data_IF_738954234549
#
_entry.id   IF_738954234549
#
_cell.length_a   1.000
_cell.length_b   1.000
_cell.length_c   1.000
_cell.angle_alpha   90.00
_cell.angle_beta   90.00
_cell.angle_gamma   90.00
#
_symmetry.space_group_name_H-M   'P 1'
#
loop_
_entity.id
_entity.type
_entity.pdbx_description
1 polymer ?
#
# COMPACT_ATOMS: atom_id res chain seq x y z
N UNK A 1 28.65 -21.01 -19.71
CA UNK A 1 27.62 -20.89 -20.77
C UNK A 1 26.26 -20.33 -20.74
N UNK A 2 26.04 -18.67 -21.23
CA UNK A 2 25.46 -17.66 -20.47
C UNK A 2 23.83 -18.46 -21.29
N UNK A 3 22.82 -18.75 -20.46
CA UNK A 3 21.67 -18.39 -21.28
C UNK A 3 20.81 -16.87 -20.76
N UNK A 4 20.61 -16.22 -22.03
CA UNK A 4 19.88 -15.29 -22.19
C UNK A 4 18.39 -15.66 -21.71
N UNK A 5 17.27 -15.66 -20.82
CA UNK A 5 16.05 -15.23 -20.76
C UNK A 5 16.29 -14.57 -20.06
N UNK A 6 15.13 -13.19 -20.25
CA UNK A 6 15.33 -11.87 -19.22
C UNK A 6 14.44 -12.37 -18.08
N UNK A 7 15.01 -13.27 -16.60
CA UNK A 7 14.91 -13.39 -15.38
C UNK A 7 15.07 -12.68 -14.65
N UNK A 8 13.54 -11.79 -14.33
CA UNK A 8 13.60 -11.21 -13.25
C UNK A 8 14.05 -12.19 -12.14
N UNK A 9 15.49 -11.84 -11.09
CA UNK A 9 15.98 -12.80 -10.08
C UNK A 9 14.58 -12.72 -8.96
N UNK A 10 14.07 -13.74 -8.54
CA UNK A 10 13.31 -13.59 -7.33
C UNK A 10 14.54 -13.09 -6.36
N UNK A 11 14.97 -12.30 -5.85
CA UNK A 11 15.75 -11.82 -4.77
C UNK A 11 14.23 -12.11 -3.71
N UNK A 12 14.18 -13.04 -2.76
CA UNK A 12 13.82 -13.51 -1.32
C UNK A 12 15.03 -13.17 -0.63
N UNK A 13 14.59 -11.99 0.22
CA UNK A 13 14.84 -11.28 0.95
C UNK A 13 15.40 -12.26 2.16
N UNK A 14 16.68 -12.98 2.44
CA UNK A 14 16.51 -13.58 3.42
C UNK A 14 17.01 -13.44 4.70
N UNK A 15 17.01 -11.36 4.85
CA UNK A 15 17.19 -10.87 5.67
C UNK A 15 16.19 -11.34 6.35
N UNK A 16 16.19 -11.68 7.82
CA UNK A 16 15.09 -11.35 8.37
C UNK A 16 14.39 -10.05 9.04
N UNK A 17 13.39 -9.85 8.65
CA UNK A 17 12.63 -8.32 8.93
C UNK A 17 13.21 -8.73 10.60
N UNK A 18 13.12 -7.33 11.30
CA UNK A 18 13.48 -7.08 12.85
C UNK A 18 13.01 -8.15 13.53
N UNK A 19 13.59 -8.70 14.35
CA UNK A 19 13.45 -9.83 15.25
C UNK A 19 11.80 -9.45 16.00
N UNK A 20 10.51 -9.59 14.86
CA UNK A 20 9.73 -9.06 15.99
C UNK A 20 8.67 -10.75 15.78
N UNK A 21 8.10 -10.69 16.90
CA UNK A 21 7.60 -12.32 17.28
C UNK A 21 6.09 -11.55 16.82
N UNK A 22 5.96 -12.43 15.56
CA UNK A 22 4.66 -12.15 15.15
C UNK A 22 3.64 -13.25 15.65
N UNK A 23 2.65 -12.38 16.55
CA UNK A 23 1.40 -12.77 17.12
C UNK A 23 0.33 -13.70 15.57
N UNK A 24 0.67 -13.39 14.71
CA UNK A 24 0.00 -14.49 13.57
C UNK A 24 1.03 -15.69 13.26
N UNK A 25 0.32 -16.85 13.29
CA UNK A 25 0.95 -17.92 12.53
C UNK A 25 1.67 -17.59 10.68
N UNK A 26 2.74 -18.02 10.72
CA UNK A 26 2.99 -18.25 9.03
C UNK A 26 2.28 -18.29 7.93
N UNK A 27 1.39 -19.45 8.33
CA UNK A 27 0.40 -20.05 7.51
C UNK A 27 -1.03 -19.46 7.19
N UNK A 28 -0.83 -17.99 8.45
CA UNK A 28 -2.31 -17.39 8.16
C UNK A 28 -1.54 -15.99 7.45
N UNK A 29 -0.28 -15.46 7.83
CA UNK A 29 0.39 -14.49 7.02
C UNK A 29 0.30 -14.63 5.54
N UNK A 30 0.74 -15.92 5.15
CA UNK A 30 0.85 -16.16 3.83
C UNK A 30 -0.74 -15.80 2.78
N UNK A 31 -1.97 -16.17 3.65
CA UNK A 31 -3.10 -15.89 2.80
C UNK A 31 -3.51 -14.54 3.17
N UNK A 32 -3.08 -13.59 3.70
CA UNK A 32 -3.28 -12.35 3.99
C UNK A 32 -2.74 -11.93 2.45
N UNK A 33 -2.35 -12.16 1.55
CA UNK A 33 -2.12 -11.54 0.02
C UNK A 33 -3.48 -12.44 -0.59
N UNK A 34 -4.43 -11.30 -1.01
CA UNK A 34 -5.71 -11.54 -1.90
C UNK A 34 -5.12 -12.08 -2.85
N UNK A 35 -4.13 -11.34 -3.54
CA UNK A 35 -3.58 -11.06 -4.97
C UNK A 35 -2.40 -10.42 -5.27
N UNK A 36 -1.78 -10.96 -6.26
CA UNK A 36 -0.45 -10.60 -6.30
C UNK A 36 -0.50 -9.68 -7.36
N UNK A 37 -1.27 -8.80 -8.23
CA UNK A 37 -1.61 -8.29 -9.16
C UNK A 37 -0.51 -8.43 -10.33
N UNK A 38 -0.14 -7.08 -10.50
CA UNK A 38 0.91 -6.73 -11.83
C UNK A 38 1.51 -5.47 -10.70
N UNK A 39 3.38 -6.20 -10.49
CA UNK A 39 4.16 -5.98 -9.81
C UNK A 39 5.45 -5.15 -10.38
N UNK A 40 4.95 -4.88 -11.51
CA UNK A 40 5.91 -4.12 -12.14
C UNK A 40 6.19 -2.71 -12.15
N UNK A 41 5.31 -1.82 -11.49
CA UNK A 41 5.15 -0.50 -11.15
C UNK A 41 6.05 -0.66 -9.48
N UNK A 42 6.00 -1.51 -8.86
CA UNK A 42 6.64 -1.69 -7.39
C UNK A 42 7.99 -2.45 -7.74
N UNK A 43 8.11 -3.18 -9.02
CA UNK A 43 9.66 -3.38 -9.11
C UNK A 43 10.42 -2.07 -9.50
N UNK A 44 9.89 -1.25 -10.29
CA UNK A 44 10.48 -0.32 -10.43
C UNK A 44 10.92 1.09 -9.63
N UNK A 45 9.89 1.38 -8.96
CA UNK A 45 10.20 1.98 -7.97
C UNK A 45 11.36 1.57 -6.67
N UNK A 46 11.78 0.32 -6.42
CA UNK A 46 12.81 -0.35 -6.15
C UNK A 46 13.49 -0.19 -6.45
N UNK A 47 13.81 -0.31 -7.70
CA UNK A 47 15.06 -0.21 -9.02
C UNK A 47 15.65 1.08 -8.79
N UNK A 48 14.81 2.05 -8.76
CA UNK A 48 15.04 3.74 -8.60
C UNK A 48 15.69 3.94 -7.60
N UNK A 49 15.13 3.18 -6.08
CA UNK A 49 15.49 3.76 -4.76
C UNK A 49 17.09 2.45 -4.36
N UNK A 50 17.50 1.65 -5.31
CA UNK A 50 18.25 0.65 -4.72
C UNK A 50 19.17 1.80 -6.21
N UNK A 51 19.21 2.93 -6.88
CA UNK A 51 19.63 3.94 -7.99
C UNK A 51 20.06 5.05 -6.84
N UNK A 52 19.94 5.14 -5.67
CA UNK A 52 19.88 5.87 -4.65
C UNK A 52 18.45 7.27 -4.54
N UNK A 53 17.60 7.06 -5.52
CA UNK A 53 16.93 8.18 -5.48
C UNK A 53 15.93 7.71 -4.27
N UNK A 54 15.34 8.78 -3.51
CA UNK A 54 14.57 8.51 -2.59
C UNK A 54 13.04 7.64 -2.99
N UNK A 55 12.68 6.91 -2.53
CA UNK A 55 11.30 6.18 -2.34
C UNK A 55 10.19 6.89 -1.66
N UNK A 56 9.49 7.38 -1.98
CA UNK A 56 8.05 8.39 -1.68
C UNK A 56 6.40 7.19 -1.31
N UNK A 57 6.51 6.89 -0.36
CA UNK A 57 5.29 5.99 -0.46
C UNK A 57 4.20 6.81 0.58
N UNK A 58 3.17 6.21 0.14
CA UNK A 58 2.23 7.24 0.44
C UNK A 58 0.93 5.76 0.83
N UNK A 59 0.55 6.51 2.28
CA UNK A 59 -1.19 5.51 2.21
C UNK A 59 -2.10 6.64 2.47
N UNK A 60 -3.11 6.19 1.57
CA UNK A 60 -4.37 6.87 1.56
C UNK A 60 -5.71 5.95 2.23
N UNK A 61 -6.69 6.24 3.17
CA UNK A 61 -7.66 5.89 3.58
C UNK A 61 -8.55 6.72 4.66
N UNK A 62 -9.38 5.92 5.46
CA UNK A 62 -9.92 6.22 6.58
C UNK A 62 -9.60 6.12 7.57
N UNK A 63 -9.99 6.26 8.84
CA UNK A 63 -9.54 6.67 10.40
C UNK A 63 -8.57 5.61 10.42
N UNK A 64 -8.58 4.37 10.20
CA UNK A 64 -7.68 3.49 10.40
C UNK A 64 -6.17 3.65 9.89
N UNK A 65 -6.48 4.03 8.87
CA UNK A 65 -5.36 4.74 8.01
C UNK A 65 -4.73 6.39 8.85
N UNK A 66 -5.43 6.82 9.46
CA UNK A 66 -5.01 7.99 9.76
C UNK A 66 -4.43 8.13 11.06
N UNK A 67 -4.61 6.53 12.32
CA UNK A 67 -4.22 5.98 13.01
C UNK A 67 -5.05 5.85 14.09
N UNK A 68 -6.50 6.01 13.99
CA UNK A 68 -7.47 6.21 15.34
C UNK A 68 -7.23 4.93 15.82
N UNK A 69 -7.36 5.01 17.13
CA UNK A 69 -7.54 3.85 18.07
C UNK A 69 -6.51 3.40 18.51
N UNK A 70 -4.29 3.92 17.74
CA UNK A 70 -3.65 3.65 18.35
C UNK A 70 -3.36 4.23 19.72
N UNK A 71 -3.18 3.60 20.92
CA UNK A 71 -3.05 3.98 22.54
C UNK A 71 -1.65 3.88 22.56
N UNK A 72 -0.83 2.79 22.58
CA UNK A 72 0.16 2.89 22.91
C UNK A 72 1.27 2.68 22.07
N UNK A 73 1.65 2.74 20.64
CA UNK A 73 2.28 2.83 19.60
C UNK A 73 2.11 3.75 18.45
N UNK A 74 2.89 3.44 16.78
CA UNK A 74 2.74 3.85 16.09
C UNK A 74 1.82 3.73 15.12
N UNK A 75 0.69 4.27 14.38
CA UNK A 75 0.15 4.06 12.95
C UNK A 75 0.44 3.29 12.24
N UNK A 76 0.31 2.42 11.44
CA UNK A 76 -0.02 1.14 10.78
C UNK A 76 1.20 2.54 9.48
N UNK A 77 1.02 3.08 9.03
CA UNK A 77 1.95 4.05 8.18
C UNK A 77 3.27 4.10 8.53
N UNK A 78 2.67 4.68 10.20
CA UNK A 78 4.47 5.09 10.83
C UNK A 78 5.35 3.80 11.14
N UNK A 79 4.97 2.39 11.32
CA UNK A 79 5.56 1.55 11.48
C UNK A 79 5.67 1.54 10.14
N UNK A 80 4.95 1.29 9.10
CA UNK A 80 5.59 1.17 7.50
C UNK A 80 6.91 1.74 7.69
N UNK A 81 6.91 2.73 7.60
CA UNK A 81 8.65 4.02 7.65
C UNK A 81 9.52 3.21 8.03
N UNK A 82 9.42 2.46 9.61
CA UNK A 82 10.32 1.77 10.78
C UNK A 82 10.44 0.78 9.85
N UNK A 83 9.69 0.15 9.02
CA UNK A 83 9.88 -1.81 8.56
C UNK A 83 11.10 -0.87 7.20
N UNK A 84 10.36 -0.30 6.46
CA UNK A 84 10.94 0.00 5.50
C UNK A 84 12.56 0.65 5.33
N UNK A 85 12.53 1.39 6.57
CA UNK A 85 14.00 2.24 6.83
C UNK A 85 14.54 0.76 7.38
N UNK A 86 14.41 -0.10 8.05
CA UNK A 86 15.34 -1.16 8.53
C UNK A 86 15.56 -2.76 7.87
N UNK A 87 14.64 -2.16 6.23
CA UNK A 87 15.01 -3.37 5.28
C UNK A 87 15.36 -2.89 4.30
N UNK A 88 15.28 -1.95 4.53
CA UNK A 88 16.02 -1.57 2.80
C UNK A 88 16.97 0.19 2.65
N UNK A 89 17.75 0.95 3.83
CA UNK A 89 18.71 1.56 4.10
C UNK A 89 19.56 0.90 3.62
N UNK A 90 20.34 -0.47 3.39
CA UNK A 90 21.42 -0.73 3.37
C UNK A 90 21.52 -0.52 1.49
N UNK A 91 20.42 -0.05 1.01
CA UNK A 91 20.31 0.26 -0.53
C UNK A 91 20.51 1.42 -1.01
N UNK A 92 21.10 2.74 -0.15
CA UNK A 92 22.04 3.81 -0.35
C UNK A 92 20.81 4.68 -0.62
N UNK A 93 19.02 4.68 -0.50
CA UNK A 93 18.33 6.01 -1.00
C UNK A 93 17.65 6.45 0.17
N UNK A 94 17.02 7.08 0.72
CA UNK A 94 15.82 7.07 1.79
C UNK A 94 14.39 6.85 1.45
N UNK A 95 14.14 6.47 2.54
CA UNK A 95 12.51 6.12 2.55
C UNK A 95 11.80 7.39 3.11
N UNK A 96 10.63 7.44 2.72
CA UNK A 96 9.89 8.92 3.22
C UNK A 96 8.28 8.56 2.92
N UNK A 97 7.42 7.96 4.20
CA UNK A 97 6.46 7.97 4.67
C UNK A 97 5.11 9.07 4.46
N UNK A 98 4.25 9.37 3.51
CA UNK A 98 3.53 10.17 3.65
C UNK A 98 2.07 9.79 4.00
N UNK A 99 1.36 9.73 5.76
CA UNK A 99 0.22 9.79 5.40
C UNK A 99 -0.46 11.17 4.87
N UNK A 100 -1.22 10.22 3.71
CA UNK A 100 -2.55 11.20 3.46
C UNK A 100 -3.76 10.68 3.74
N UNK A 101 -4.26 10.35 4.84
CA UNK A 101 -5.15 9.76 5.25
C UNK A 101 -6.25 10.51 5.66
N UNK A 102 -7.58 10.47 5.79
CA UNK A 102 -8.54 11.85 6.41
C UNK A 102 -9.61 10.55 7.45
N UNK A 103 -9.67 10.85 8.49
CA UNK A 103 -11.05 9.79 9.36
C UNK A 103 -12.19 10.37 9.00
N UNK A 104 -13.00 9.25 8.73
CA UNK A 104 -14.77 9.29 8.37
C UNK A 104 -14.57 9.41 7.17
N UNK A 105 -13.91 9.20 6.20
CA UNK A 105 -13.68 9.59 4.55
C UNK A 105 -13.68 8.11 3.83
N UNK A 106 -14.49 7.96 2.76
CA UNK A 106 -14.65 7.25 1.87
C UNK A 106 -13.79 7.17 0.68
N UNK A 107 -13.73 6.31 -0.07
CA UNK A 107 -13.42 6.65 -1.33
C UNK A 107 -13.53 7.46 -2.63
N UNK A 108 -14.88 8.12 -2.20
CA UNK A 108 -15.40 9.28 -3.23
C UNK A 108 -15.14 10.54 -2.96
N UNK A 109 -14.98 10.94 -1.45
CA UNK A 109 -14.12 12.18 -0.89
C UNK A 109 -12.77 12.28 -1.83
N UNK A 110 -11.71 10.89 -1.69
CA UNK A 110 -10.32 10.81 -2.16
C UNK A 110 -10.40 10.71 -3.21
N UNK A 111 -11.07 10.33 -4.11
CA UNK A 111 -11.48 10.55 -6.59
C UNK A 111 -11.57 11.43 -6.59
N UNK A 112 -11.94 12.78 -5.85
CA UNK A 112 -11.81 13.88 -5.87
C UNK A 112 -10.57 15.00 -5.27
N UNK A 113 -10.48 14.82 -4.33
CA UNK A 113 -9.34 15.77 -3.06
C UNK A 113 -7.75 15.16 -3.31
N UNK A 114 -7.22 13.77 -4.09
CA UNK A 114 -6.06 12.84 -4.44
C UNK A 114 -5.40 14.03 -4.25
N UNK A 115 -5.27 14.93 -5.29
CA UNK A 115 -3.99 16.03 -5.55
C UNK A 115 -3.82 16.76 -4.16
N UNK A 116 -4.57 16.57 -3.25
CA UNK A 116 -4.03 17.44 -1.90
C UNK A 116 -3.22 16.60 -1.20
N UNK A 117 -3.38 15.25 -1.41
CA UNK A 117 -3.49 14.19 0.05
C UNK A 117 -2.08 13.17 -0.88
N UNK A 118 -1.91 13.23 -2.26
CA UNK A 118 -0.92 12.50 -2.70
C UNK A 118 0.46 13.64 -3.30
N UNK A 119 1.27 13.26 -3.12
CA UNK A 119 2.82 13.91 -3.84
C UNK A 119 2.65 13.36 -5.30
N UNK A 120 3.24 14.44 -6.21
CA UNK A 120 3.02 13.88 -7.09
C UNK A 120 4.62 13.25 -7.78
N UNK A 121 5.34 12.97 -6.79
CA UNK A 121 6.51 12.43 -6.51
C UNK A 121 6.05 10.82 -6.35
N UNK A 122 4.93 10.45 -5.64
CA UNK A 122 4.62 9.22 -4.78
C UNK A 122 5.27 8.08 -6.07
N UNK A 123 5.59 6.95 -5.56
CA UNK A 123 6.26 5.84 -5.88
C UNK A 123 5.60 4.77 -5.75
N UNK A 124 4.55 4.43 -4.48
CA UNK A 124 3.99 3.39 -4.03
C UNK A 124 3.16 4.47 -3.27
N UNK A 125 1.74 3.51 -3.73
CA UNK A 125 0.35 4.10 -2.36
C UNK A 125 -0.45 2.88 -2.31
N UNK A 126 -0.48 2.85 -0.83
CA UNK A 126 -1.43 1.91 -0.47
C UNK A 126 -2.87 2.69 -0.30
N UNK A 127 -3.84 1.91 -0.61
CA UNK A 127 -5.02 2.53 -0.56
C UNK A 127 -6.08 1.39 0.14
N UNK A 128 -6.75 2.48 1.24
CA UNK A 128 -7.51 1.27 2.42
C UNK A 128 -9.14 2.21 2.09
N UNK A 129 -9.91 1.29 1.84
CA UNK A 129 -11.61 2.27 1.71
C UNK A 129 -12.05 0.68 2.32
N UNK A 130 -12.15 -0.51 2.23
CA UNK A 130 -12.39 -1.63 2.70
C UNK A 130 -13.52 -1.75 3.54
N UNK A 131 -13.68 -1.17 4.70
CA UNK A 131 -14.59 -0.86 5.95
C UNK A 131 -14.94 0.42 5.94
N UNK A 132 -14.72 1.56 4.64
CA UNK A 132 -15.30 3.04 4.89
C UNK A 132 -16.36 2.72 4.00
N UNK A 133 -16.38 2.68 2.53
CA UNK A 133 -16.92 2.20 1.09
C UNK A 133 -17.89 1.70 1.83
N UNK A 134 -19.45 1.86 1.18
CA UNK A 134 -20.45 1.25 1.79
C UNK A 134 -20.46 -0.27 0.73
N UNK A 135 -20.74 -1.16 1.43
CA UNK A 135 -20.96 -2.62 1.29
C UNK A 135 -22.47 -2.52 0.72
N UNK A 136 -22.77 -3.15 -1.02
CA UNK A 136 -23.34 -3.45 -1.56
C UNK A 136 -23.81 -4.59 -2.17
N UNK A 137 -24.91 -5.15 -2.08
CA UNK A 137 -25.49 -6.93 -2.71
C UNK A 137 -24.74 -6.99 -3.39
N UNK A 138 -24.53 -8.16 -3.89
CA UNK A 138 -23.94 -8.35 -5.77
C UNK A 138 -24.81 -8.53 -6.35
N UNK A 139 -25.01 -8.35 -8.21
CA UNK A 139 -23.73 -8.09 -8.49
C UNK A 139 -23.65 -6.45 -8.70
N UNK A 140 -22.64 -5.90 -7.76
CA UNK A 140 -22.67 -3.92 -8.05
C UNK A 140 -21.54 -3.68 -8.40
N UNK A 141 -20.58 -4.06 -9.26
CA UNK A 141 -19.60 -3.90 -10.39
C UNK A 141 -19.81 -2.18 -10.77
N UNK A 142 -20.78 -2.35 -11.00
CA UNK A 142 -21.33 -0.48 -11.77
C UNK A 142 -22.39 0.49 -10.28
N UNK A 143 -21.72 0.35 -9.55
CA UNK A 143 -22.47 1.46 -8.71
C UNK A 143 -21.88 2.75 -8.17
N UNK A 144 -22.42 3.85 -7.39
CA UNK A 144 -22.08 5.05 -6.66
C UNK A 144 -20.80 4.77 -5.98
N UNK A 145 -20.26 3.13 -5.21
CA UNK A 145 -19.47 3.72 -4.56
C UNK A 145 -17.99 2.67 -5.40
N UNK A 146 -18.47 2.20 -6.27
CA UNK A 146 -17.36 1.46 -6.88
C UNK A 146 -17.00 2.22 -7.93
N UNK A 147 -17.57 3.27 -8.63
CA UNK A 147 -17.02 4.21 -9.73
C UNK A 147 -15.99 5.31 -8.86
N UNK A 148 -16.06 5.58 -7.86
CA UNK A 148 -15.30 6.85 -7.33
C UNK A 148 -14.28 6.09 -6.80
N UNK A 149 -14.07 4.71 -6.37
CA UNK A 149 -13.20 3.99 -6.33
C UNK A 149 -11.97 3.49 -7.23
N UNK A 150 -12.86 2.83 -8.53
CA UNK A 150 -12.17 2.95 -9.71
C UNK A 150 -11.73 4.12 -10.50
N UNK A 151 -12.21 5.01 -10.31
CA UNK A 151 -11.69 6.57 -10.40
C UNK A 151 -10.61 6.76 -9.79
N UNK A 152 -10.81 6.62 -8.21
CA UNK A 152 -9.53 7.09 -7.39
C UNK A 152 -8.20 6.05 -8.11
N UNK A 153 -8.48 4.90 -8.33
CA UNK A 153 -7.30 4.06 -8.97
C UNK A 153 -6.66 4.44 -10.36
N UNK A 154 -7.82 4.48 -10.96
CA UNK A 154 -7.66 5.12 -12.38
C UNK A 154 -6.26 6.56 -12.61
N UNK A 155 -6.98 7.24 -11.74
CA UNK A 155 -6.17 8.74 -11.32
C UNK A 155 -5.17 8.95 -10.68
N UNK A 156 -4.79 7.63 -9.51
CA UNK A 156 -3.57 7.30 -8.78
C UNK A 156 -2.45 6.77 -10.11
N UNK A 157 -2.87 5.51 -10.92
CA UNK A 157 -2.15 5.10 -11.92
C UNK A 157 -1.93 5.97 -13.23
N UNK A 158 -2.24 7.28 -13.58
CA UNK A 158 -1.66 8.40 -14.48
C UNK A 158 -0.87 9.40 -13.48
N UNK A 159 -0.28 9.14 -12.71
CA UNK A 159 0.33 10.29 -11.76
C UNK A 159 1.46 9.95 -12.76
N UNK A 160 2.72 11.02 -12.63
CA UNK A 160 3.71 11.10 -13.26
C UNK A 160 4.61 10.74 -13.29
N UNK A 161 5.11 9.99 -11.73
CA UNK A 161 6.12 8.81 -11.12
C UNK A 161 5.45 7.18 -11.44
N UNK A 162 4.40 6.94 -12.19
CA UNK A 162 3.76 6.17 -12.90
C UNK A 162 3.58 4.93 -11.08
N UNK A 163 2.94 5.44 -10.21
CA UNK A 163 3.10 4.75 -8.86
C UNK A 163 2.55 3.28 -8.91
N UNK A 164 3.13 2.24 -8.15
CA UNK A 164 2.56 1.13 -7.85
C UNK A 164 1.05 1.47 -6.97
N UNK A 165 0.06 1.26 -7.39
CA UNK A 165 -1.09 0.82 -6.31
C UNK A 165 -0.80 -0.49 -5.38
N UNK A 166 -1.08 -0.41 -4.28
CA UNK A 166 -1.45 -1.53 -3.13
C UNK A 166 -2.43 -1.50 -3.12
N UNK A 167 -3.26 -2.84 -2.85
CA UNK A 167 -4.88 -2.13 -2.23
C UNK A 167 -4.18 -3.13 -0.82
N UNK A 168 -4.95 -2.16 0.26
CA UNK A 168 -5.01 -2.89 1.91
C UNK A 168 -6.52 -3.01 1.89
N UNK A 169 -6.83 -4.29 2.74
CA UNK A 169 -8.51 -4.62 2.99
C UNK A 169 -8.16 -4.98 4.63
N UNK A 170 -8.52 -3.41 5.42
CA UNK A 170 -9.36 -3.87 6.77
C UNK A 170 -10.60 -5.14 6.53
N UNK A 171 -10.63 -5.47 7.62
CA UNK A 171 -11.80 -6.02 7.69
C UNK A 171 -12.43 -6.26 9.25
N UNK A 172 -13.72 -6.10 9.11
CA UNK A 172 -14.24 -6.05 11.09
C UNK A 172 -14.06 -7.54 11.29
N UNK A 173 -13.28 -8.12 11.89
CA UNK A 173 -13.24 -9.18 12.37
C UNK A 173 -14.14 -10.06 13.49
N UNK A 174 -15.38 -9.36 13.96
CA UNK A 174 -15.94 -9.77 14.93
C UNK A 174 -17.13 -9.47 14.20
N UNK A 175 -17.37 -9.24 12.85
CA UNK A 175 -18.17 -9.68 12.46
C UNK A 175 -17.98 -10.80 11.01
N UNK A 176 -18.09 -11.70 11.45
CA UNK A 176 -17.82 -12.83 10.35
C UNK A 176 -19.18 -13.79 10.28
N UNK A 177 -19.94 -13.41 9.46
CA UNK A 177 -21.18 -13.88 9.35
C UNK A 177 -20.94 -15.33 8.21
#
# INVERSE_FOLDING_TARGET
QASELGHCSYVTHDKVLPDYQWFTPDKLRSKAQSTLGDRARLRAALDRYQKGEQLTVVFLGGSITAGQGVADGHSFPVWAEDVFNNSLTKQGGNVKVHNGAVPGTVSSYMSVCHNMHVPKEADIVFVEYSVNDDWLPYPPMNNNVRRPFERLIRTLLSYPRRPAIVLVHAFVWHRVE
#
